data_IF_454839998029
#
_entry.id   IF_454839998029
#
_cell.length_a   1.000
_cell.length_b   1.000
_cell.length_c   1.000
_cell.angle_alpha   90.00
_cell.angle_beta   90.00
_cell.angle_gamma   90.00
#
_symmetry.space_group_name_H-M   'P 1'
#
loop_
_entity.id
_entity.type
_entity.pdbx_description
1 polymer ?
#
# COMPACT_ATOMS: atom_id res chain seq x y z
N UNK A 1 42.24 -15.11 -14.23
CA UNK A 1 41.40 -14.10 -14.41
C UNK A 1 42.72 -12.72 -13.79
N UNK A 2 42.79 -11.51 -14.07
CA UNK A 2 43.50 -10.62 -13.52
C UNK A 2 43.18 -9.72 -12.77
N UNK A 3 43.73 -9.51 -12.14
CA UNK A 3 43.57 -7.89 -11.02
C UNK A 3 42.66 -6.80 -11.77
N UNK A 4 42.70 -6.47 -12.93
CA UNK A 4 42.23 -5.91 -13.73
C UNK A 4 40.93 -6.19 -14.05
N UNK A 5 40.66 -7.35 -14.60
CA UNK A 5 39.68 -7.70 -14.88
C UNK A 5 38.36 -7.62 -13.37
N UNK A 6 39.00 -8.35 -12.34
CA UNK A 6 38.35 -8.09 -11.26
C UNK A 6 37.98 -6.16 -10.41
N UNK A 7 38.33 -5.80 -11.08
CA UNK A 7 38.39 -4.31 -10.76
C UNK A 7 37.50 -3.64 -11.61
N UNK A 8 37.00 -4.11 -12.74
CA UNK A 8 36.48 -3.79 -13.95
C UNK A 8 35.21 -4.24 -13.66
N UNK A 9 35.18 -5.64 -13.18
CA UNK A 9 33.73 -6.15 -12.93
C UNK A 9 32.92 -5.50 -11.76
N UNK A 10 34.29 -5.49 -10.65
CA UNK A 10 33.31 -4.66 -9.70
C UNK A 10 32.89 -2.81 -9.45
N UNK A 11 33.59 -2.11 -10.60
CA UNK A 11 33.29 -0.82 -11.23
C UNK A 11 32.10 -1.00 -11.95
N UNK A 12 31.77 -1.94 -12.96
CA UNK A 12 30.58 -2.32 -13.29
C UNK A 12 29.18 -2.80 -12.62
N UNK A 13 29.49 -3.84 -11.71
CA UNK A 13 28.26 -3.74 -10.42
C UNK A 13 28.45 -2.59 -9.53
N UNK A 14 28.90 -1.71 -9.22
CA UNK A 14 28.74 -0.70 -8.52
C UNK A 14 27.94 0.56 -9.15
N UNK A 15 28.05 0.24 -10.73
CA UNK A 15 27.65 1.41 -11.83
C UNK A 15 26.04 1.11 -11.98
N UNK A 16 25.57 -0.43 -11.69
CA UNK A 16 24.71 -0.97 -11.84
C UNK A 16 23.31 -0.52 -10.31
N UNK A 17 24.02 -0.36 -9.24
CA UNK A 17 23.36 -0.43 -7.86
C UNK A 17 22.18 0.67 -7.86
N UNK A 18 22.31 1.85 -8.70
CA UNK A 18 20.87 3.05 -8.24
C UNK A 18 19.91 2.92 -9.52
N UNK A 19 20.01 1.47 -10.43
CA UNK A 19 18.60 0.98 -10.96
C UNK A 19 17.93 0.67 -10.63
N UNK A 20 18.44 -0.44 -9.34
CA UNK A 20 17.16 -0.73 -8.67
C UNK A 20 16.08 0.35 -7.77
N UNK A 21 14.83 -0.13 -8.45
CA UNK A 21 13.59 0.79 -7.58
C UNK A 21 13.62 0.80 -6.68
N UNK A 22 14.22 1.58 -5.56
CA UNK A 22 14.15 1.62 -4.08
C UNK A 22 12.60 2.18 -3.59
N UNK A 23 11.94 1.03 -4.01
CA UNK A 23 10.22 0.68 -4.03
C UNK A 23 9.83 -0.43 -2.62
N UNK A 24 9.87 -0.76 -1.67
CA UNK A 24 9.94 -1.44 -0.97
C UNK A 24 7.91 -2.14 -1.13
N UNK A 25 7.18 -1.17 -1.66
CA UNK A 25 5.89 -1.16 -1.91
C UNK A 25 5.43 -1.17 -3.66
N UNK A 26 4.99 -1.25 -4.30
CA UNK A 26 4.41 -1.26 -5.79
C UNK A 26 3.31 -1.08 -5.75
N UNK A 27 2.52 -0.40 -6.98
CA UNK A 27 0.72 0.18 -6.52
C UNK A 27 0.03 -1.23 -6.29
N UNK A 28 0.73 -2.27 -6.95
CA UNK A 28 -0.11 -3.53 -6.94
C UNK A 28 -0.13 -3.92 -5.63
N UNK A 29 0.98 -4.03 -5.04
CA UNK A 29 0.91 -4.43 -3.38
C UNK A 29 -0.13 -3.56 -2.56
N UNK A 30 -0.05 -2.01 -2.89
CA UNK A 30 -1.14 -1.42 -2.10
C UNK A 30 -2.51 -1.81 -2.51
N UNK A 31 -2.79 -2.05 -3.70
CA UNK A 31 -4.06 -2.20 -4.10
C UNK A 31 -4.08 -3.69 -3.29
N UNK A 32 -3.19 -4.94 -3.17
CA UNK A 32 -3.35 -5.89 -2.75
C UNK A 32 -3.64 -5.97 -1.12
N UNK A 33 -2.66 -5.24 -0.46
CA UNK A 33 -3.05 -4.76 0.75
C UNK A 33 -4.29 -4.26 0.97
N UNK A 34 -4.70 -3.19 0.40
CA UNK A 34 -6.48 -3.08 0.69
C UNK A 34 -7.71 -3.57 0.37
N UNK A 35 -7.55 -4.63 -0.74
CA UNK A 35 -8.33 -5.32 -1.18
C UNK A 35 -8.78 -6.36 0.23
N UNK A 36 -7.59 -6.70 0.39
CA UNK A 36 -6.92 -8.08 1.60
C UNK A 36 -7.68 -7.59 2.73
N UNK A 37 -7.38 -6.13 3.26
CA UNK A 37 -8.01 -5.90 4.44
C UNK A 37 -9.43 -5.81 4.43
N UNK A 38 -10.14 -4.95 3.12
CA UNK A 38 -11.25 -4.81 3.05
C UNK A 38 -12.27 -5.87 2.91
N UNK A 39 -11.47 -7.35 2.84
CA UNK A 39 -11.88 -8.24 2.47
C UNK A 39 -12.37 -9.36 4.07
N UNK A 40 -11.49 -8.50 4.52
CA UNK A 40 -11.11 -9.43 6.20
C UNK A 40 -12.16 -8.59 7.13
N UNK A 41 -12.19 -7.35 6.94
CA UNK A 41 -12.55 -6.13 8.04
C UNK A 41 -14.05 -5.48 7.84
N UNK A 42 -13.66 -5.55 6.68
CA UNK A 42 -15.14 -4.34 6.00
C UNK A 42 -16.18 -4.96 5.71
N UNK A 43 -17.37 -5.05 6.49
CA UNK A 43 -18.79 -5.59 7.32
C UNK A 43 -19.94 -4.96 6.22
N UNK A 44 -20.52 -4.80 5.40
CA UNK A 44 -21.98 -4.61 5.11
C UNK A 44 -22.77 -4.69 5.33
N UNK A 45 -23.64 -4.01 5.37
CA UNK A 45 -25.60 -4.31 5.91
C UNK A 45 -26.46 -4.32 5.02
N UNK A 46 -27.32 -4.79 5.15
CA UNK A 46 -29.13 -4.92 4.61
C UNK A 46 -29.01 -3.08 4.76
N UNK A 47 -28.98 -2.32 5.45
CA UNK A 47 -29.66 -0.96 5.60
C UNK A 47 -29.02 0.09 4.93
N UNK A 48 -27.82 -0.26 3.60
CA UNK A 48 -27.23 0.37 3.31
C UNK A 48 -26.06 0.93 4.26
N UNK A 49 -25.67 0.48 5.16
CA UNK A 49 -24.91 0.68 6.34
C UNK A 49 -23.63 -0.17 6.18
N UNK A 50 -22.79 0.53 6.51
CA UNK A 50 -21.18 -0.70 6.80
C UNK A 50 -20.38 0.05 8.16
N UNK A 51 -19.45 -0.82 8.62
CA UNK A 51 -19.00 -0.44 9.73
C UNK A 51 -17.31 -1.67 9.11
N UNK A 52 -16.20 -1.40 10.07
CA UNK A 52 -15.07 -2.43 10.01
C UNK A 52 -15.15 -3.02 11.69
N UNK A 53 -14.78 -3.82 11.14
CA UNK A 53 -14.35 -4.83 12.09
C UNK A 53 -13.26 -4.30 13.27
N UNK A 54 -13.10 -4.66 14.63
CA UNK A 54 -12.07 -4.13 15.42
C UNK A 54 -10.50 -5.39 15.21
N UNK A 55 -11.42 -6.75 14.98
CA UNK A 55 -10.33 -7.86 14.98
C UNK A 55 -10.97 -8.70 13.84
N UNK A 56 -10.32 -9.59 13.54
CA UNK A 56 -10.91 -11.29 12.54
C UNK A 56 -11.84 -11.87 13.09
N UNK A 57 -12.01 -12.11 14.32
CA UNK A 57 -13.04 -12.50 15.32
C UNK A 57 -14.40 -12.04 14.98
N UNK A 58 -14.59 -10.56 15.19
CA UNK A 58 -15.75 -10.09 14.98
C UNK A 58 -15.59 -8.87 15.52
N UNK A 59 -16.67 -8.14 16.46
CA UNK A 59 -16.82 -6.63 16.39
C UNK A 59 -16.22 -5.37 15.63
N UNK A 60 -17.86 -4.61 15.82
CA UNK A 60 -17.43 -3.21 15.52
C UNK A 60 -16.19 -2.31 15.87
N UNK A 61 -14.96 -2.30 14.79
CA UNK A 61 -14.35 -1.28 15.76
C UNK A 61 -14.83 0.17 16.29
N UNK A 62 -13.90 0.65 17.14
CA UNK A 62 -14.09 1.90 17.98
C UNK A 62 -14.44 3.25 17.01
N UNK A 63 -15.16 3.65 17.48
CA UNK A 63 -15.46 4.98 16.89
C UNK A 63 -14.11 5.55 16.58
N UNK A 64 -13.09 6.23 16.88
CA UNK A 64 -12.27 6.71 16.03
C UNK A 64 -11.11 5.96 15.13
N UNK A 65 -10.61 4.66 16.14
CA UNK A 65 -10.77 3.64 14.70
C UNK A 65 -11.67 3.35 13.17
N UNK A 66 -12.75 3.31 13.09
CA UNK A 66 -13.82 3.90 12.14
C UNK A 66 -13.39 5.01 11.45
N UNK A 67 -12.91 6.02 11.84
CA UNK A 67 -12.41 7.20 11.81
C UNK A 67 -11.56 6.61 11.04
N UNK A 68 -10.36 6.13 11.16
CA UNK A 68 -9.14 6.03 10.78
C UNK A 68 -9.41 4.92 9.68
N UNK A 69 -9.95 4.08 9.22
CA UNK A 69 -10.46 3.26 8.08
C UNK A 69 -11.08 3.84 7.46
N UNK A 70 -12.28 4.72 7.53
CA UNK A 70 -12.46 5.65 6.36
C UNK A 70 -11.62 6.64 5.92
N UNK A 71 -10.41 7.17 6.72
CA UNK A 71 -9.60 7.88 5.98
C UNK A 71 -8.55 7.19 5.05
N UNK A 72 -8.52 5.42 5.47
CA UNK A 72 -7.99 4.87 4.04
C UNK A 72 -8.60 4.52 3.07
N UNK A 73 -9.48 4.55 2.99
CA UNK A 73 -10.91 4.93 1.65
C UNK A 73 -10.96 5.39 1.04
N UNK A 74 -10.95 6.85 1.45
CA UNK A 74 -10.94 8.01 0.90
C UNK A 74 -9.43 8.31 -0.21
N UNK A 75 -8.23 8.20 0.87
CA UNK A 75 -7.10 8.28 0.28
C UNK A 75 -6.72 6.89 -0.59
N UNK A 76 -7.55 5.92 -0.59
CA UNK A 76 -7.54 5.14 -1.83
C UNK A 76 -8.49 5.59 -2.97
N UNK A 77 -9.19 6.44 -2.55
CA UNK A 77 -10.27 6.57 -3.69
C UNK A 77 -9.03 7.67 -4.34
N UNK A 78 -8.47 8.64 -3.19
CA UNK A 78 -7.83 9.84 -4.37
C UNK A 78 -6.43 9.13 -5.13
N UNK A 79 -5.77 8.56 -4.71
CA UNK A 79 -4.81 7.65 -5.48
C UNK A 79 -5.52 7.01 -7.28
N UNK A 80 -6.66 6.45 -6.98
CA UNK A 80 -7.20 6.38 -8.53
C UNK A 80 -8.13 7.42 -8.95
N UNK A 81 -8.10 8.20 -8.34
CA UNK A 81 -8.78 9.59 -9.09
C UNK A 81 -8.15 10.94 -8.81
N UNK A 82 -6.72 11.00 -9.18
CA UNK A 82 -5.85 12.54 -8.74
C UNK A 82 -6.67 13.78 -9.11
N UNK A 83 -7.37 13.63 -10.09
CA UNK A 83 -8.21 15.05 -10.14
C UNK A 83 -8.85 15.70 -8.94
N UNK A 84 -9.13 15.33 -7.63
CA UNK A 84 -9.61 15.73 -6.66
C UNK A 84 -8.82 15.88 -5.25
N UNK A 85 -7.50 15.62 -5.66
CA UNK A 85 -6.39 16.66 -4.52
C UNK A 85 -6.51 18.09 -4.53
N UNK A 86 -7.14 18.88 -3.20
CA UNK A 86 -6.70 20.27 -3.31
C UNK A 86 -5.68 20.77 -3.10
N UNK A 87 -4.56 19.82 -3.24
CA UNK A 87 -2.80 20.36 -2.92
C UNK A 87 -2.42 19.64 -4.20
N UNK A 88 -2.82 20.07 -5.40
CA UNK A 88 -2.41 19.45 -6.73
C UNK A 88 -2.16 21.07 -7.48
#
# INVERSE_FOLDING_TARGET
MSLLSRCLAMAAALLLLPLSPCSAYTDADAELMFSSYNARFYQAQTNNRAYYKETTEGERAWFWGQANMVEMVADAHGRAHPRWSPCS
#
